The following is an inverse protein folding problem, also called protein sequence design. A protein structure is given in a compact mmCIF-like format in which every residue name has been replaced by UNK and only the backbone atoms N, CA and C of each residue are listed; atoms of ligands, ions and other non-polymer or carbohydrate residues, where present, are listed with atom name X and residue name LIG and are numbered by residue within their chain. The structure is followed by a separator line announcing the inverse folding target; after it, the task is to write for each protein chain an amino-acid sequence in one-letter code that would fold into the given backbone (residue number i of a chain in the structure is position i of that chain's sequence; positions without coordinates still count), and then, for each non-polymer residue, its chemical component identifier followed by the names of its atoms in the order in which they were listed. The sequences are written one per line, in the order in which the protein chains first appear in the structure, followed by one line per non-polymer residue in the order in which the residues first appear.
data_IF_675470869187
#
_entry.id   IF_675470869187
#
_cell.length_a   1.000
_cell.length_b   1.000
_cell.length_c   1.000
_cell.angle_alpha   90.00
_cell.angle_beta   90.00
_cell.angle_gamma   90.00
#
_symmetry.space_group_name_H-M   'P 1'
#
loop_
_entity.id
_entity.type
_entity.pdbx_description
1 polymer ?
#
# COMPACT_ATOMS: atom_id res chain seq x y z
N UNK A 1 17.64 19.54 4.50
CA UNK A 1 18.23 17.79 3.30
C UNK A 1 16.63 17.33 3.05
N UNK A 2 16.18 17.89 2.16
CA UNK A 2 15.33 17.29 0.69
C UNK A 2 15.27 16.37 1.28
N UNK A 3 14.07 15.36 1.89
CA UNK A 3 14.07 14.14 2.16
C UNK A 3 13.37 13.15 0.78
N UNK A 4 13.47 13.68 -0.10
CA UNK A 4 12.37 13.48 -1.50
C UNK A 4 13.73 13.14 -2.29
N UNK A 5 15.19 13.30 -2.38
CA UNK A 5 16.41 13.10 -3.29
C UNK A 5 16.34 11.66 -3.54
N UNK A 6 16.27 10.51 -2.87
CA UNK A 6 16.02 9.55 -3.49
C UNK A 6 14.54 9.24 -4.19
N UNK A 7 14.82 8.75 -5.48
CA UNK A 7 13.51 8.22 -6.31
C UNK A 7 12.77 7.12 -5.62
N UNK A 8 13.51 6.00 -5.32
CA UNK A 8 12.91 5.06 -4.53
C UNK A 8 12.43 6.11 -3.28
N UNK A 9 12.63 6.56 -2.89
CA UNK A 9 11.70 7.45 -1.64
C UNK A 9 10.67 8.26 -2.25
N UNK A 10 11.11 9.12 -3.11
CA UNK A 10 9.55 9.79 -3.70
C UNK A 10 8.65 8.39 -4.11
N UNK A 11 9.27 7.57 -5.03
CA UNK A 11 7.97 6.68 -5.50
C UNK A 11 7.37 6.00 -4.21
N UNK A 12 7.85 5.53 -2.99
CA UNK A 12 7.09 5.38 -1.87
C UNK A 12 6.20 5.97 -1.45
N UNK A 13 6.73 7.02 -1.04
CA UNK A 13 6.04 8.54 -0.95
C UNK A 13 4.57 8.63 -2.01
N UNK A 14 4.57 8.59 -3.26
CA UNK A 14 3.81 9.10 -4.38
C UNK A 14 2.54 7.41 -4.23
N UNK A 15 3.18 6.73 -3.78
CA UNK A 15 2.26 5.20 -4.00
C UNK A 15 1.86 5.31 -2.56
N UNK A 16 1.98 6.20 -1.65
CA UNK A 16 1.74 5.89 -0.12
C UNK A 16 0.31 6.90 -0.23
N UNK A 17 0.49 8.50 -0.43
CA UNK A 17 -0.18 9.45 -0.24
C UNK A 17 -0.50 10.21 -1.70
N UNK A 18 -0.32 9.75 -2.82
CA UNK A 18 -0.72 10.14 -3.67
C UNK A 18 0.10 11.74 -4.59
N UNK A 19 -0.62 12.40 -5.36
CA UNK A 19 0.59 13.72 -5.65
C UNK A 19 0.08 14.83 -4.45
N UNK A 20 -0.98 14.94 -4.39
CA UNK A 20 -1.46 16.06 -3.19
C UNK A 20 -0.68 15.28 -2.09
N UNK A 21 -0.60 13.77 -1.70
CA UNK A 21 0.29 13.93 -0.15
C UNK A 21 1.81 14.22 -0.37
N UNK A 22 2.27 14.26 -2.16
CA UNK A 22 3.60 14.53 -1.97
C UNK A 22 3.97 15.66 -1.97
N UNK A 23 3.39 16.74 -2.48
CA UNK A 23 3.12 18.06 -2.00
C UNK A 23 3.13 18.47 -0.37
N UNK A 24 2.30 17.76 -0.07
CA UNK A 24 1.89 17.98 1.52
C UNK A 24 3.21 17.76 2.15
N UNK A 25 3.96 16.70 1.86
CA UNK A 25 5.20 15.72 2.43
C UNK A 25 6.42 16.98 2.39
N UNK A 26 6.42 17.20 1.01
CA UNK A 26 7.72 18.54 0.79
C UNK A 26 7.84 19.90 1.31
N UNK A 27 6.10 20.42 1.85
CA UNK A 27 6.16 21.33 2.20
C UNK A 27 6.45 21.25 4.29
N UNK A 28 6.68 19.87 4.81
CA UNK A 28 6.42 19.67 6.45
C UNK A 28 8.22 19.93 6.32
N UNK A 29 8.32 21.37 7.30
CA UNK A 29 9.72 21.64 7.77
C UNK A 29 10.20 20.45 8.68
N UNK A 30 11.91 20.89 9.19
CA UNK A 30 12.46 19.70 9.83
C UNK A 30 11.92 19.91 11.45
N UNK A 31 11.25 21.08 11.50
CA UNK A 31 10.53 21.00 12.76
C UNK A 31 9.06 20.77 12.89
N UNK A 32 8.18 21.43 14.06
CA UNK A 32 6.91 20.97 13.55
C UNK A 32 6.21 22.34 13.07
N UNK A 33 5.03 21.66 12.73
CA UNK A 33 3.97 22.45 11.77
C UNK A 33 3.03 21.92 12.51
N UNK A 34 1.69 22.78 12.09
CA UNK A 34 0.21 22.49 12.55
C UNK A 34 0.03 22.10 10.89
N UNK A 35 -1.43 21.12 11.18
CA UNK A 35 -2.09 20.83 10.02
C UNK A 35 -3.04 22.26 9.39
N UNK A 36 -3.44 23.09 10.02
CA UNK A 36 -4.01 24.13 9.94
C UNK A 36 -2.84 24.80 8.54
N UNK A 37 -1.62 25.30 9.46
CA UNK A 37 -0.71 25.99 8.51
C UNK A 37 -0.14 25.47 7.33
N UNK A 38 -0.23 23.91 7.22
CA UNK A 38 0.42 23.10 5.94
C UNK A 38 -0.80 23.19 5.08
N UNK A 39 -1.94 22.88 5.56
CA UNK A 39 -3.10 23.53 4.72
C UNK A 39 -3.15 24.52 3.60
N UNK A 40 -2.67 25.97 4.36
CA UNK A 40 -2.40 27.56 3.89
C UNK A 40 -1.06 26.89 3.34
N UNK A 41 -0.03 26.90 3.54
CA UNK A 41 0.73 26.89 2.57
C UNK A 41 0.93 26.20 1.48
N UNK A 42 0.30 24.89 1.64
CA UNK A 42 0.25 23.67 0.17
C UNK A 42 -1.17 24.54 -0.65
N UNK A 43 -2.22 24.94 -0.02
CA UNK A 43 -3.36 25.20 -0.89
C UNK A 43 -4.23 24.12 -0.50
N UNK A 44 -3.96 23.15 -0.34
CA UNK A 44 -4.67 21.84 -0.17
C UNK A 44 -5.76 21.65 1.05
N UNK A 45 -6.70 20.98 0.81
CA UNK A 45 -7.28 21.00 1.81
C UNK A 45 -7.12 20.78 3.09
N UNK A 46 -7.32 20.73 4.29
CA UNK A 46 -7.39 20.91 6.16
C UNK A 46 -7.55 19.49 5.85
N UNK A 47 -8.61 18.97 4.97
CA UNK A 47 -9.31 17.04 5.60
C UNK A 47 -8.19 16.57 4.95
N UNK A 48 -7.61 16.71 3.65
CA UNK A 48 -6.80 15.95 2.79
C UNK A 48 -5.18 16.07 3.79
N UNK A 49 -5.12 17.42 4.05
CA UNK A 49 -3.71 17.46 4.72
C UNK A 49 -3.63 16.31 5.99
N UNK A 50 -4.42 16.22 7.43
CA UNK A 50 -5.04 15.67 8.40
C UNK A 50 -5.15 14.21 7.91
N UNK A 51 -5.60 13.27 6.58
CA UNK A 51 -6.02 12.37 6.33
C UNK A 51 -4.66 11.74 6.02
N UNK A 52 -3.67 13.24 5.31
CA UNK A 52 -2.33 12.30 5.20
C UNK A 52 -0.85 12.42 6.10
N UNK A 53 -1.44 13.24 6.96
CA UNK A 53 -0.82 13.44 8.15
C UNK A 53 -0.55 12.10 8.78
N UNK A 54 -2.19 11.44 9.06
CA UNK A 54 -2.01 10.65 9.80
C UNK A 54 -1.86 9.39 9.47
N UNK A 55 -1.87 9.04 8.02
CA UNK A 55 -1.39 8.32 7.37
C UNK A 55 0.29 7.75 7.55
N UNK A 56 0.85 9.09 7.22
CA UNK A 56 2.54 9.27 7.00
C UNK A 56 2.48 8.54 9.19
N UNK A 57 1.15 8.89 10.17
CA UNK A 57 1.90 8.41 11.63
C UNK A 57 1.71 7.32 11.53
N UNK A 58 0.55 6.52 11.09
CA UNK A 58 0.00 4.90 10.73
C UNK A 58 1.78 4.23 10.23
N UNK A 59 2.25 4.47 9.15
CA UNK A 59 3.22 4.34 8.68
C UNK A 59 4.93 4.45 9.47
N UNK A 60 4.45 5.38 10.76
CA UNK A 60 5.69 5.82 11.20
C UNK A 60 6.79 6.59 10.73
N UNK A 61 6.39 7.34 9.59
CA UNK A 61 6.80 8.35 8.73
C UNK A 61 6.95 10.15 9.57
N UNK A 62 5.78 9.99 10.27
CA UNK A 62 5.46 11.22 11.15
C UNK A 62 5.15 10.73 12.63
N UNK A 63 5.59 12.02 13.73
CA UNK A 63 4.78 12.22 14.76
C UNK A 63 4.25 13.23 15.30
N UNK A 64 3.92 13.52 16.23
CA UNK A 64 3.18 14.66 16.64
C UNK A 64 2.63 14.81 17.80
N UNK A 65 2.67 15.67 18.67
CA UNK A 65 2.04 16.03 19.66
C UNK A 65 1.02 17.02 20.15
N UNK A 66 0.70 17.16 21.72
CA UNK A 66 -0.35 17.82 21.66
C UNK A 66 -0.29 19.36 22.03
N UNK A 67 -0.53 20.01 22.15
CA UNK A 67 -0.26 21.48 22.86
C UNK A 67 -1.72 21.88 23.52
N UNK A 68 -1.87 21.80 24.57
CA UNK A 68 -3.20 22.34 24.88
C UNK A 68 -3.01 24.30 25.07
N UNK A 69 -4.13 24.89 24.84
CA UNK A 69 -3.77 26.51 25.18
C UNK A 69 -4.53 26.18 26.67
N UNK A 70 -3.49 27.40 27.69
CA UNK A 70 -4.04 27.84 28.90
C UNK A 70 -5.03 28.04 29.25
N UNK A 71 -5.60 28.95 28.06
CA UNK A 71 -6.73 30.37 28.85
C UNK A 71 -7.81 29.47 27.83
N UNK A 72 -8.16 29.38 26.62
CA UNK A 72 -9.02 28.61 25.61
C UNK A 72 -9.35 27.23 25.81
N UNK A 73 -8.00 26.31 26.68
CA UNK A 73 -8.63 25.09 26.55
C UNK A 73 -8.25 24.58 25.10
N UNK A 74 -8.12 24.68 24.19
CA UNK A 74 -8.08 24.52 22.44
C UNK A 74 -6.75 23.69 22.51
N UNK A 75 -6.66 22.62 21.66
CA UNK A 75 -5.99 21.65 21.59
C UNK A 75 -5.25 21.63 19.89
N UNK A 76 -4.04 21.97 19.85
CA UNK A 76 -3.34 22.45 18.82
C UNK A 76 -2.43 21.22 18.42
N UNK A 77 -2.82 20.46 16.96
CA UNK A 77 -1.65 18.98 16.99
C UNK A 77 0.10 19.87 15.95
N UNK A 78 0.89 19.23 16.73
CA UNK A 78 1.92 19.67 16.07
C UNK A 78 2.53 18.68 15.47
N UNK A 79 2.87 18.11 14.06
CA UNK A 79 3.31 17.42 13.30
C UNK A 79 4.80 17.48 12.93
N UNK A 80 5.86 16.37 12.57
CA UNK A 80 6.92 16.36 12.47
C UNK A 80 7.40 15.17 11.88
N UNK A 81 7.70 15.22 10.82
CA UNK A 81 7.99 14.17 9.61
C UNK A 81 9.48 13.20 10.53
N UNK A 82 9.93 12.23 10.14
CA UNK A 82 10.67 10.61 11.18
C UNK A 82 11.39 10.73 9.36
N UNK A 83 12.72 11.10 8.80
CA UNK A 83 13.51 10.74 7.69
C UNK A 83 13.96 9.98 8.18
N UNK A 84 14.37 9.71 9.24
CA UNK A 84 15.28 8.19 9.77
C UNK A 84 14.17 6.70 9.20
N UNK A 85 13.14 6.97 9.37
CA UNK A 85 12.18 5.71 9.73
C UNK A 85 11.92 5.41 8.17
N UNK A 86 12.30 6.17 6.91
CA UNK A 86 11.70 5.85 5.09
C UNK A 86 12.77 4.48 4.87
N UNK A 87 13.66 4.34 4.98
CA UNK A 87 14.50 3.19 4.77
C UNK A 87 13.89 2.03 5.37
N UNK A 88 13.84 2.16 6.54
CA UNK A 88 12.89 0.45 7.30
C UNK A 88 11.69 0.63 6.73
N UNK A 89 10.88 1.45 6.98
CA UNK A 89 9.50 1.61 5.38
C UNK A 89 9.68 0.94 4.68
N UNK A 90 10.42 1.30 3.35
CA UNK A 90 11.05 0.65 2.58
C UNK A 90 11.33 -0.80 2.71
N UNK A 91 12.03 -0.95 3.80
CA UNK A 91 12.51 -2.75 3.96
C UNK A 91 11.09 -3.20 4.59
N UNK A 92 10.36 -2.56 4.94
CA UNK A 92 9.03 -3.32 5.80
C UNK A 92 8.23 -3.73 4.46
N UNK A 93 7.84 -2.75 3.71
CA UNK A 93 7.06 -2.84 2.81
C UNK A 93 7.61 -3.70 1.71
N UNK A 94 9.01 -3.80 0.93
CA UNK A 94 9.84 -4.31 0.17
C UNK A 94 9.13 -5.81 0.91
N UNK A 95 9.32 -6.34 2.44
CA UNK A 95 9.39 -7.70 2.89
C UNK A 95 7.60 -8.15 2.85
N UNK A 96 6.64 -7.40 3.08
CA UNK A 96 5.59 -7.46 3.12
C UNK A 96 4.67 -7.78 1.43
N UNK A 97 5.64 -7.33 0.52
CA UNK A 97 5.30 -7.29 -0.98
C UNK A 97 5.77 -9.25 -1.27
N UNK A 98 7.44 -9.50 -0.50
CA UNK A 98 7.67 -10.51 -0.73
C UNK A 98 7.06 -11.74 -0.12
N UNK A 99 6.08 -11.66 1.18
CA UNK A 99 5.13 -12.62 1.96
C UNK A 99 4.08 -12.82 1.27
N UNK A 100 3.89 -11.77 0.64
CA UNK A 100 2.00 -11.71 -0.58
C UNK A 100 2.83 -12.64 -1.64
N UNK A 101 3.83 -12.38 -2.01
CA UNK A 101 4.27 -12.90 -3.75
C UNK A 101 4.36 -14.66 -2.84
N UNK A 102 4.70 -14.86 -1.93
CA UNK A 102 4.91 -16.42 -1.65
C UNK A 102 3.62 -17.04 -0.93
N UNK A 103 2.90 -16.11 -0.08
CA UNK A 103 1.60 -16.68 -0.10
C UNK A 103 0.81 -16.73 -1.41
N UNK A 104 0.60 -15.94 -2.40
CA UNK A 104 -0.27 -16.32 -3.35
C UNK A 104 0.70 -17.80 -4.14
N UNK A 105 1.70 -17.61 -4.15
CA UNK A 105 3.14 -18.97 -5.10
C UNK A 105 2.41 -20.11 -4.15
N UNK A 106 2.52 -20.24 -3.09
CA UNK A 106 1.82 -21.30 -2.61
C UNK A 106 0.50 -21.78 -2.85
N UNK A 107 -0.45 -20.83 -2.59
CA UNK A 107 -1.61 -20.92 -3.12
C UNK A 107 -1.76 -21.47 -4.73
N UNK A 108 -1.03 -21.16 -5.63
CA UNK A 108 -1.38 -21.40 -7.10
C UNK A 108 -0.77 -22.90 -7.04
N UNK A 109 0.36 -23.01 -6.66
CA UNK A 109 1.17 -24.41 -6.91
C UNK A 109 0.16 -25.63 -5.77
N UNK A 110 -0.33 -25.12 -4.79
CA UNK A 110 -1.36 -26.34 -4.27
C UNK A 110 -2.68 -26.38 -4.47
N UNK A 111 -3.22 -26.01 -5.25
CA UNK A 111 -4.54 -25.93 -6.37
C UNK A 111 -4.05 -26.19 -7.64
N UNK A 112 -5.36 -26.88 -8.18
CA UNK A 112 -6.10 -27.02 -9.51
C UNK A 112 -7.01 -25.98 -10.21
N UNK A 113 -6.91 -25.57 -10.78
CA UNK A 113 -7.85 -24.48 -10.85
C UNK A 113 -9.11 -24.75 -12.64
N UNK A 114 -9.97 -24.53 -12.70
CA UNK A 114 -10.58 -24.20 -13.56
C UNK A 114 -11.04 -22.86 -13.72
N UNK A 115 -11.33 -22.75 -14.53
CA UNK A 115 -12.21 -21.25 -15.39
C UNK A 115 -13.27 -21.50 -15.67
N UNK A 116 -13.96 -20.51 -16.47
CA UNK A 116 -15.56 -20.12 -16.92
C UNK A 116 -15.09 -20.16 -18.40
N UNK A 117 -16.07 -21.16 -19.34
CA UNK A 117 -15.77 -20.81 -20.72
C UNK A 117 -15.90 -19.31 -21.18
N UNK A 118 -16.85 -18.87 -20.76
CA UNK A 118 -17.44 -17.52 -20.55
C UNK A 118 -16.69 -15.96 -20.00
N UNK A 119 -15.49 -16.63 -19.25
CA UNK A 119 -14.53 -15.42 -18.80
C UNK A 119 -15.22 -15.31 -17.23
N UNK A 120 -16.08 -15.99 -16.57
CA UNK A 120 -16.56 -15.15 -15.49
C UNK A 120 -15.61 -14.83 -14.45
N UNK A 121 -15.27 -16.41 -14.47
CA UNK A 121 -14.04 -16.59 -12.67
C UNK A 121 -13.46 -17.57 -12.91
N UNK A 122 -12.15 -17.93 -12.32
CA UNK A 122 -11.66 -19.37 -12.11
C UNK A 122 -11.90 -19.57 -10.81
N UNK A 123 -11.53 -21.09 -10.69
CA UNK A 123 -12.16 -21.62 -9.09
C UNK A 123 -11.26 -22.83 -9.07
N UNK A 124 -10.91 -23.21 -7.50
CA UNK A 124 -10.07 -24.09 -7.55
C UNK A 124 -11.03 -25.35 -7.78
N UNK A 125 -10.44 -26.85 -7.79
CA UNK A 125 -10.89 -27.81 -7.59
C UNK A 125 -12.41 -28.17 -7.27
N UNK A 126 -12.11 -28.02 -5.82
CA UNK A 126 -12.91 -28.60 -4.99
C UNK A 126 -14.42 -27.17 -4.93
N UNK A 127 -13.77 -26.36 -4.75
CA UNK A 127 -15.08 -25.22 -5.32
C UNK A 127 -15.88 -25.56 -6.71
N UNK A 128 -15.01 -26.35 -7.92
CA UNK A 128 -15.54 -26.82 -9.49
C UNK A 128 -16.53 -27.50 -8.99
N UNK A 129 -15.89 -29.06 -8.23
CA UNK A 129 -16.18 -30.10 -7.73
C UNK A 129 -17.57 -29.70 -7.30
N UNK A 130 -17.70 -28.49 -6.68
CA UNK A 130 -18.90 -28.42 -5.23
C UNK A 130 -20.00 -27.97 -6.66
N UNK A 131 -19.79 -27.22 -6.85
CA UNK A 131 -20.63 -26.66 -8.38
C UNK A 131 -21.10 -27.59 -9.73
N UNK A 132 -20.76 -28.85 -9.62
CA UNK A 132 -20.66 -29.66 -10.79
C UNK A 132 -20.14 -29.83 -12.07
N UNK A 133 -18.96 -28.75 -11.60
CA UNK A 133 -18.02 -27.48 -12.86
C UNK A 133 -19.23 -26.89 -14.16
N UNK A 134 -20.15 -26.49 -13.02
CA UNK A 134 -21.07 -25.34 -13.88
C UNK A 134 -20.63 -24.07 -13.29
N UNK A 135 -20.85 -22.89 -13.88
CA UNK A 135 -20.14 -21.96 -13.32
C UNK A 135 -21.51 -21.10 -12.81
N UNK A 136 -21.31 -20.39 -11.17
CA UNK A 136 -22.15 -20.22 -10.68
C UNK A 136 -22.87 -18.79 -10.90
N UNK A 137 -22.11 -17.99 -12.11
CA UNK A 137 -22.49 -17.06 -12.46
C UNK A 137 -23.60 -16.70 -14.04
N UNK A 138 -22.61 -17.49 -14.51
CA UNK A 138 -23.52 -18.01 -16.25
C UNK A 138 -24.30 -18.63 -16.61
N UNK A 139 -23.99 -19.77 -15.33
CA UNK A 139 -24.52 -21.78 -15.45
C UNK A 139 -23.47 -22.20 -17.36
N UNK A 140 -22.36 -21.63 -17.28
CA UNK A 140 -21.56 -22.28 -18.59
C UNK A 140 -20.56 -22.99 -17.91
N UNK A 141 -19.88 -23.84 -18.45
CA UNK A 141 -18.96 -24.89 -18.28
C UNK A 141 -17.61 -24.42 -17.59
N UNK A 142 -17.47 -24.71 -16.38
CA UNK A 142 -15.80 -24.98 -15.83
C UNK A 142 -15.10 -25.74 -16.63
N UNK A 143 -13.58 -25.27 -16.94
CA UNK A 143 -12.74 -26.01 -17.79
C UNK A 143 -11.93 -26.33 -16.84
N UNK A 144 -10.70 -27.25 -16.88
CA UNK A 144 -9.60 -27.12 -16.68
C UNK A 144 -8.55 -25.97 -17.11
N UNK A 145 -8.06 -25.31 -16.84
CA UNK A 145 -6.85 -23.49 -16.15
C UNK A 145 -5.97 -24.39 -15.83
N UNK A 146 -4.49 -23.94 -16.76
CA UNK A 146 -3.20 -24.79 -16.85
C UNK A 146 -2.82 -23.20 -15.80
N UNK A 147 -2.06 -23.71 -14.98
CA UNK A 147 -1.57 -22.55 -13.96
C UNK A 147 -0.24 -21.94 -14.07
N UNK A 148 0.49 -22.61 -14.98
CA UNK A 148 2.70 -22.99 -14.76
C UNK A 148 2.84 -21.69 -15.08
N UNK A 149 2.05 -20.42 -16.10
CA UNK A 149 2.55 -19.22 -16.63
C UNK A 149 2.17 -18.26 -15.35
N UNK A 150 1.17 -18.46 -14.60
CA UNK A 150 0.80 -17.82 -13.52
C UNK A 150 2.06 -17.87 -12.31
N UNK A 151 2.95 -19.30 -11.61
CA UNK A 151 3.44 -19.58 -10.80
C UNK A 151 5.06 -19.10 -11.96
N UNK A 152 4.79 -19.40 -12.99
CA UNK A 152 6.53 -18.72 -13.09
C UNK A 152 6.11 -17.23 -12.94
N UNK A 153 5.62 -16.89 -13.48
CA UNK A 153 5.47 -14.67 -13.03
C UNK A 153 5.26 -14.50 -11.96
N UNK A 154 5.12 -15.07 -10.79
CA UNK A 154 4.96 -14.83 -9.84
C UNK A 154 6.79 -15.48 -8.96
N UNK A 155 7.23 -16.89 -9.18
CA UNK A 155 8.39 -16.92 -9.12
C UNK A 155 9.76 -15.28 -9.65
N UNK A 156 9.02 -15.02 -10.59
CA UNK A 156 10.13 -14.28 -11.53
C UNK A 156 10.41 -12.82 -10.61
N UNK A 157 8.96 -12.43 -10.48
CA UNK A 157 8.83 -11.46 -9.14
C UNK A 157 9.25 -11.39 -8.27
N UNK A 158 9.42 -12.75 -7.53
CA UNK A 158 9.85 -13.02 -6.40
C UNK A 158 11.13 -12.99 -6.16
N UNK A 159 11.83 -13.58 -7.32
CA UNK A 159 13.37 -13.60 -7.33
C UNK A 159 13.79 -12.00 -7.89
N UNK A 160 13.49 -10.86 -8.63
CA UNK A 160 13.42 -9.67 -9.12
C UNK A 160 13.48 -8.97 -7.44
N UNK A 161 12.44 -9.29 -6.77
CA UNK A 161 12.48 -8.64 -5.24
C UNK A 161 13.16 -8.84 -4.40
N UNK A 162 13.62 -10.06 -4.35
CA UNK A 162 14.73 -10.20 -3.23
C UNK A 162 16.26 -10.27 -3.96
N UNK A 163 16.25 -10.17 -4.96
CA UNK A 163 18.02 -9.66 -6.04
C UNK A 163 17.99 -8.09 -5.55
N UNK A 164 16.45 -7.63 -4.85
CA UNK A 164 16.97 -5.48 -4.97
C UNK A 164 16.97 -5.13 -3.36
N UNK A 165 16.73 -6.44 -2.57
CA UNK A 165 16.90 -6.31 -0.89
C UNK A 165 18.16 -6.44 -0.35
#
# INVERSE_FOLDING_TARGET
MTIVEGTIHKAYIMKLVGDEGVRIVENIPEDEITDEHLAELTGISLNTVRRTLYLLYERRLAVYRRKRDPDSGWLTYLWQLCPGNFDKALESEAKRLLRNLEERLAYEKNNIFYACTEGCARFIFDEATEANFICPFCQGSLEYMENAKVVETIERQKKELTSSL
#
